data_IF_094953849976
#
_entry.id   IF_094953849976
#
_cell.length_a   1.000
_cell.length_b   1.000
_cell.length_c   1.000
_cell.angle_alpha   90.00
_cell.angle_beta   90.00
_cell.angle_gamma   90.00
#
_symmetry.space_group_name_H-M   'P 1'
#
loop_
_entity.id
_entity.type
_entity.pdbx_description
1 polymer ?
#
# COMPACT_ATOMS: atom_id res chain seq x y z
N UNK A 1 48.01 -5.38 26.67
CA UNK A 1 49.37 -5.47 25.96
C UNK A 1 49.58 -6.02 24.66
N UNK A 2 49.08 -5.42 23.66
CA UNK A 2 50.17 -5.60 22.36
C UNK A 2 49.37 -4.90 21.20
N UNK A 3 49.78 -3.63 20.98
CA UNK A 3 49.35 -2.83 19.42
C UNK A 3 49.77 -3.65 18.26
N UNK A 4 49.17 -3.58 17.64
CA UNK A 4 49.55 -4.00 15.98
C UNK A 4 49.57 -3.12 14.86
N UNK A 5 51.16 -2.44 14.69
CA UNK A 5 51.00 -1.56 13.57
C UNK A 5 50.89 -1.76 12.25
N UNK A 6 49.98 -1.52 11.20
CA UNK A 6 49.44 -2.26 9.97
C UNK A 6 50.31 -0.69 9.56
N UNK A 7 51.21 -1.10 8.63
CA UNK A 7 51.67 -0.04 7.56
C UNK A 7 50.92 0.16 6.96
N UNK A 8 50.91 1.64 6.56
CA UNK A 8 50.25 2.26 5.32
C UNK A 8 51.12 2.28 4.12
N UNK A 9 50.99 1.98 2.90
CA UNK A 9 51.94 2.06 1.74
C UNK A 9 51.45 2.80 0.69
N UNK A 10 51.84 4.45 0.67
CA UNK A 10 50.90 5.09 -0.24
C UNK A 10 51.96 5.02 -1.75
N UNK A 11 50.37 4.46 -2.62
CA UNK A 11 50.97 3.91 -4.31
C UNK A 11 50.62 5.74 -4.80
N UNK A 12 51.46 6.39 -5.07
CA UNK A 12 51.12 7.96 -6.07
C UNK A 12 51.13 7.31 -7.57
N UNK A 13 49.96 7.48 -7.97
CA UNK A 13 49.51 6.67 -9.50
C UNK A 13 49.44 8.59 -10.05
N UNK A 14 50.21 8.08 -11.38
CA UNK A 14 50.42 9.52 -11.93
C UNK A 14 49.28 9.69 -13.37
N UNK A 15 48.55 10.66 -13.32
CA UNK A 15 47.59 10.98 -14.18
C UNK A 15 48.14 11.14 -15.58
N UNK A 16 47.84 10.14 -16.39
CA UNK A 16 47.82 10.04 -18.21
C UNK A 16 46.82 9.86 -18.60
N UNK A 17 46.84 11.56 -19.33
CA UNK A 17 45.92 11.70 -19.60
C UNK A 17 45.85 11.43 -21.40
N UNK A 18 44.36 10.43 -21.21
CA UNK A 18 44.25 9.91 -22.48
C UNK A 18 43.09 10.84 -23.31
N UNK A 19 43.74 11.19 -24.58
CA UNK A 19 43.07 12.36 -25.34
C UNK A 19 41.88 11.40 -26.27
N UNK A 20 40.58 10.39 -25.62
CA UNK A 20 40.17 9.76 -26.30
C UNK A 20 39.13 10.72 -27.32
N UNK A 21 39.67 10.38 -28.19
CA UNK A 21 38.58 10.94 -29.58
C UNK A 21 36.71 10.67 -29.24
N UNK A 22 36.53 11.85 -29.45
CA UNK A 22 34.98 11.48 -29.62
C UNK A 22 34.53 11.14 -30.87
N UNK A 23 34.42 9.71 -31.31
CA UNK A 23 33.86 9.30 -32.17
C UNK A 23 32.19 9.32 -32.09
N UNK A 24 31.55 10.85 -32.65
CA UNK A 24 30.24 11.16 -32.93
C UNK A 24 29.50 9.88 -33.16
N UNK A 25 28.75 9.01 -32.32
CA UNK A 25 28.12 7.58 -32.43
C UNK A 25 26.46 8.42 -32.58
N UNK A 26 26.32 8.82 -34.15
CA UNK A 26 25.03 9.35 -34.54
C UNK A 26 23.96 7.95 -34.71
N UNK A 27 23.09 7.62 -34.76
CA UNK A 27 21.90 6.21 -35.12
C UNK A 27 22.08 5.48 -33.92
N UNK A 28 21.25 5.56 -32.40
CA UNK A 28 20.71 5.04 -31.82
C UNK A 28 19.58 5.22 -30.93
N UNK A 29 18.48 6.20 -31.39
CA UNK A 29 17.27 6.14 -31.00
C UNK A 29 16.19 5.14 -30.46
N UNK A 30 16.29 4.03 -30.46
CA UNK A 30 15.61 2.63 -29.88
C UNK A 30 16.25 2.54 -29.09
N UNK A 31 16.93 3.12 -28.37
CA UNK A 31 18.09 2.73 -27.01
C UNK A 31 16.83 3.32 -26.04
N UNK A 32 15.95 4.16 -25.94
CA UNK A 32 15.62 5.06 -24.65
C UNK A 32 13.97 4.42 -24.04
N UNK A 33 13.26 3.95 -24.85
CA UNK A 33 12.09 2.95 -24.77
C UNK A 33 12.36 1.80 -23.75
N UNK A 34 12.96 1.00 -24.69
CA UNK A 34 13.51 -0.55 -24.49
C UNK A 34 14.23 -0.32 -22.65
N UNK A 35 14.82 0.75 -22.97
CA UNK A 35 15.87 0.82 -21.46
C UNK A 35 14.93 1.70 -20.46
N UNK A 36 13.85 1.94 -20.70
CA UNK A 36 12.99 2.70 -19.60
C UNK A 36 12.06 2.03 -19.75
N UNK A 37 11.76 0.47 -20.13
CA UNK A 37 11.13 -0.37 -19.71
C UNK A 37 11.68 -1.46 -18.91
N UNK A 38 13.02 -1.61 -18.82
CA UNK A 38 14.05 -2.36 -18.63
C UNK A 38 14.00 -1.83 -17.09
N UNK A 39 14.05 -0.50 -16.86
CA UNK A 39 14.38 -0.09 -16.01
C UNK A 39 13.09 -0.18 -14.86
N UNK A 40 11.95 0.06 -15.53
CA UNK A 40 10.51 -0.43 -14.98
C UNK A 40 10.52 -1.73 -14.25
N UNK A 41 10.84 -2.90 -15.31
CA UNK A 41 11.33 -3.92 -14.54
C UNK A 41 12.26 -4.42 -13.55
N UNK A 42 13.32 -3.90 -13.74
CA UNK A 42 14.29 -4.16 -12.56
C UNK A 42 13.72 -3.71 -11.62
N UNK A 43 13.25 -2.65 -11.45
CA UNK A 43 12.61 -1.76 -10.06
C UNK A 43 11.42 -2.73 -9.90
N UNK A 44 10.48 -3.39 -10.55
CA UNK A 44 9.69 -4.14 -10.17
C UNK A 44 10.07 -5.57 -9.13
N UNK A 45 11.07 -6.32 -10.19
CA UNK A 45 11.86 -6.99 -9.46
C UNK A 45 12.64 -6.76 -8.17
N UNK A 46 13.03 -5.50 -7.58
CA UNK A 46 13.49 -4.93 -6.42
C UNK A 46 12.21 -4.88 -5.31
N UNK A 47 11.14 -4.13 -6.01
CA UNK A 47 10.08 -4.27 -4.90
C UNK A 47 9.34 -5.59 -4.54
N UNK A 48 9.53 -6.41 -5.63
CA UNK A 48 9.13 -8.20 -5.06
C UNK A 48 9.93 -8.89 -4.44
N UNK A 49 11.47 -8.59 -4.47
CA UNK A 49 12.36 -8.89 -3.41
C UNK A 49 12.01 -8.91 -1.84
N UNK A 50 12.13 -7.36 -2.23
CA UNK A 50 12.22 -6.54 -0.93
C UNK A 50 10.64 -7.25 0.04
N UNK A 51 10.00 -7.17 -0.58
CA UNK A 51 8.61 -8.00 -0.09
C UNK A 51 8.63 -9.28 0.26
N UNK A 52 9.41 -10.21 -0.51
CA UNK A 52 9.21 -11.46 -0.02
C UNK A 52 10.73 -11.36 1.20
N UNK A 53 11.30 -11.08 1.12
CA UNK A 53 12.67 -10.83 1.96
C UNK A 53 11.47 -10.25 3.41
N UNK A 54 10.58 -9.10 3.67
CA UNK A 54 9.85 -8.70 4.94
C UNK A 54 9.05 -10.06 4.64
N UNK A 55 8.39 -10.60 3.84
CA UNK A 55 7.38 -11.92 4.55
C UNK A 55 8.32 -12.61 5.32
N UNK A 56 9.52 -13.45 4.80
CA UNK A 56 10.31 -14.01 5.74
C UNK A 56 10.69 -13.66 6.90
N UNK A 57 11.36 -12.77 6.96
CA UNK A 57 11.29 -12.09 8.46
C UNK A 57 10.08 -11.76 9.56
N UNK A 58 9.04 -11.56 9.07
CA UNK A 58 7.78 -11.44 9.83
C UNK A 58 7.55 -12.84 10.26
N UNK A 59 7.89 -14.11 9.49
CA UNK A 59 7.24 -14.92 10.11
C UNK A 59 8.79 -15.52 11.22
N UNK A 60 9.86 -15.13 10.59
CA UNK A 60 10.51 -15.33 11.47
C UNK A 60 10.12 -14.68 13.25
N UNK A 61 9.83 -13.57 12.96
CA UNK A 61 9.74 -12.78 14.04
C UNK A 61 8.40 -13.38 14.88
N UNK A 62 7.38 -14.04 14.06
CA UNK A 62 6.11 -14.31 15.05
C UNK A 62 6.47 -15.94 15.71
N UNK A 63 7.43 -16.59 15.35
CA UNK A 63 8.10 -17.64 15.67
C UNK A 63 8.94 -17.66 17.09
N UNK A 64 9.54 -16.70 17.00
CA UNK A 64 10.45 -15.99 18.13
C UNK A 64 9.25 -15.80 19.43
N UNK A 65 8.62 -14.90 18.87
CA UNK A 65 7.20 -14.36 20.06
C UNK A 65 6.71 -15.60 20.30
N UNK A 66 6.20 -16.33 19.25
CA UNK A 66 5.72 -17.93 20.09
C UNK A 66 6.35 -18.63 21.07
N UNK A 67 7.70 -18.84 21.22
CA UNK A 67 8.73 -19.20 22.01
C UNK A 67 9.02 -18.55 23.17
N UNK A 68 8.88 -17.00 22.98
CA UNK A 68 9.05 -16.53 24.31
C UNK A 68 7.85 -16.82 24.89
N UNK A 69 6.56 -16.85 24.73
CA UNK A 69 5.76 -17.56 25.17
C UNK A 69 5.82 -18.68 25.78
N UNK A 70 5.73 -19.30 25.02
CA UNK A 70 5.73 -20.71 25.34
C UNK A 70 7.20 -21.05 26.68
N UNK A 71 8.34 -20.16 26.69
CA UNK A 71 9.10 -19.82 27.82
C UNK A 71 8.38 -19.35 29.37
N UNK A 72 7.92 -18.36 28.67
CA UNK A 72 7.17 -17.52 29.82
C UNK A 72 5.88 -18.61 30.69
N UNK A 73 5.25 -19.29 29.90
CA UNK A 73 4.47 -20.62 30.56
C UNK A 73 5.14 -21.65 31.49
N UNK A 74 6.47 -21.43 31.05
CA UNK A 74 7.28 -22.80 31.94
C UNK A 74 7.11 -22.49 33.54
N UNK A 75 7.80 -23.21 34.68
CA UNK A 75 8.27 -22.68 35.39
C UNK A 75 9.22 -22.03 35.72
N UNK A 76 9.55 -20.87 37.01
CA UNK A 76 10.33 -20.25 37.34
C UNK A 76 11.76 -21.24 36.99
N UNK A 77 12.62 -20.78 36.49
CA UNK A 77 14.10 -21.61 36.68
C UNK A 77 15.48 -20.98 35.93
N UNK A 78 16.09 -20.80 36.39
CA UNK A 78 17.80 -19.87 35.93
C UNK A 78 18.04 -20.20 34.63
N UNK A 79 17.58 -21.32 34.17
CA UNK A 79 17.94 -21.79 32.64
C UNK A 79 16.73 -21.16 31.98
N UNK A 80 15.67 -21.09 32.09
CA UNK A 80 14.35 -20.68 31.24
C UNK A 80 14.86 -18.98 31.23
N UNK A 81 14.94 -18.28 32.45
CA UNK A 81 15.24 -16.72 32.52
C UNK A 81 16.39 -16.55 31.42
N UNK A 82 17.65 -17.25 31.55
CA UNK A 82 18.84 -17.18 30.40
C UNK A 82 18.30 -17.27 28.89
N UNK A 83 17.52 -18.30 28.84
CA UNK A 83 16.89 -18.33 27.42
C UNK A 83 15.88 -17.91 26.96
N UNK A 84 15.06 -17.48 27.65
CA UNK A 84 14.15 -15.43 27.97
C UNK A 84 14.85 -14.94 27.04
N UNK A 85 15.87 -14.15 27.92
CA UNK A 85 16.81 -13.24 27.79
C UNK A 85 17.34 -12.79 26.26
N UNK A 86 18.10 -14.31 26.02
CA UNK A 86 18.67 -14.61 24.52
C UNK A 86 17.32 -14.64 23.65
N UNK A 87 16.51 -14.83 23.59
CA UNK A 87 15.44 -15.14 22.45
C UNK A 87 14.65 -13.73 22.25
N UNK A 88 14.61 -12.65 24.01
CA UNK A 88 13.94 -11.45 23.67
C UNK A 88 14.96 -10.63 22.61
N UNK A 89 16.63 -10.47 22.97
CA UNK A 89 17.29 -9.76 22.24
C UNK A 89 17.43 -10.45 20.88
N UNK A 90 17.25 -11.75 20.80
CA UNK A 90 16.65 -11.96 18.99
C UNK A 90 15.82 -11.19 18.53
N UNK A 91 14.67 -11.66 19.46
CA UNK A 91 13.55 -10.61 18.40
C UNK A 91 13.58 -9.48 18.29
N UNK A 92 14.60 -8.94 19.36
CA UNK A 92 14.74 -7.09 18.75
C UNK A 92 16.05 -6.71 18.13
N UNK A 93 16.88 -7.60 17.45
CA UNK A 93 17.51 -7.29 16.33
C UNK A 93 16.44 -8.08 15.11
N UNK A 94 15.71 -8.93 15.32
CA UNK A 94 14.60 -9.59 14.17
C UNK A 94 13.70 -7.91 13.80
N UNK A 95 13.40 -7.35 14.98
CA UNK A 95 12.61 -6.14 14.80
C UNK A 95 13.20 -4.85 14.10
N UNK A 96 14.42 -5.15 14.44
CA UNK A 96 15.60 -4.10 14.14
C UNK A 96 15.45 -3.77 12.28
N UNK A 97 16.08 -5.20 12.05
CA UNK A 97 16.31 -5.94 10.51
C UNK A 97 15.08 -5.10 10.07
N UNK A 98 13.51 -5.57 10.17
CA UNK A 98 11.89 -5.46 9.80
C UNK A 98 11.98 -3.76 9.66
N UNK A 99 12.74 -3.10 10.47
CA UNK A 99 12.32 -1.52 10.23
C UNK A 99 13.08 -1.33 9.35
N UNK A 100 14.75 -1.60 9.16
CA UNK A 100 15.64 -1.11 7.78
C UNK A 100 14.84 -1.64 6.67
N UNK A 101 14.15 -2.93 6.73
CA UNK A 101 13.49 -3.19 5.45
C UNK A 101 12.38 -2.64 5.02
N UNK A 102 11.64 -2.12 5.66
CA UNK A 102 10.89 -1.20 5.92
C UNK A 102 10.97 0.21 5.03
N UNK A 103 12.07 1.10 5.31
CA UNK A 103 12.60 1.46 4.40
C UNK A 103 13.57 1.11 3.13
N UNK A 104 13.81 0.19 3.11
CA UNK A 104 13.86 -0.19 1.83
C UNK A 104 13.32 -0.57 0.91
N UNK A 105 11.93 -0.71 1.82
CA UNK A 105 10.80 -0.94 0.84
C UNK A 105 10.10 0.31 0.51
N UNK A 106 10.22 1.33 1.09
CA UNK A 106 9.74 2.83 0.49
C UNK A 106 11.28 3.35 -0.32
N UNK A 107 11.84 3.02 -0.48
CA UNK A 107 13.18 3.32 -1.44
C UNK A 107 12.72 2.74 -2.78
N UNK A 108 12.86 1.71 -2.78
CA UNK A 108 12.28 0.79 -3.53
C UNK A 108 11.34 0.72 -4.57
N UNK A 109 9.82 1.36 -3.46
CA UNK A 109 8.76 1.51 -4.35
C UNK A 109 9.02 3.65 -4.92
N UNK A 110 9.94 4.44 -4.35
CA UNK A 110 10.02 5.69 -5.10
C UNK A 110 10.66 5.55 -5.90
N UNK A 111 11.69 4.21 -6.28
CA UNK A 111 12.90 3.87 -7.47
C UNK A 111 11.80 3.66 -8.56
N UNK A 112 10.78 2.14 -8.50
CA UNK A 112 9.55 1.80 -9.50
C UNK A 112 8.61 2.97 -9.99
N UNK A 113 8.51 4.14 -9.26
CA UNK A 113 7.43 5.36 -9.37
C UNK A 113 8.51 6.00 -10.53
N UNK A 114 9.12 6.84 -10.16
CA UNK A 114 10.74 7.08 -10.90
C UNK A 114 10.41 6.66 -11.92
N UNK A 115 11.07 5.33 -12.38
CA UNK A 115 10.94 4.30 -13.59
C UNK A 115 9.94 4.44 -14.57
N UNK A 116 9.04 4.22 -13.59
CA UNK A 116 7.26 4.36 -14.38
C UNK A 116 7.01 5.89 -15.26
N UNK A 117 7.71 6.69 -14.38
CA UNK A 117 7.44 8.62 -14.97
C UNK A 117 8.70 8.77 -16.11
N UNK A 118 10.06 8.51 -16.10
CA UNK A 118 10.53 7.86 -17.16
C UNK A 118 10.86 7.42 -18.14
N UNK A 119 9.89 5.96 -17.80
CA UNK A 119 9.42 5.48 -19.50
C UNK A 119 7.97 6.10 -20.04
N UNK A 120 7.14 6.72 -19.43
CA UNK A 120 6.24 7.74 -19.75
C UNK A 120 6.59 8.69 -20.54
N UNK A 121 7.68 9.84 -20.02
CA UNK A 121 8.37 10.71 -20.71
C UNK A 121 8.84 9.99 -22.68
N UNK A 122 9.65 8.99 -22.21
CA UNK A 122 10.16 8.19 -23.24
C UNK A 122 9.14 7.77 -24.37
N UNK A 123 8.28 7.52 -23.94
CA UNK A 123 7.21 6.94 -24.76
C UNK A 123 6.12 7.87 -25.16
N UNK A 124 5.88 9.43 -24.89
CA UNK A 124 6.06 10.53 -24.82
C UNK A 124 6.65 10.37 -26.32
N UNK A 125 7.70 10.86 -25.96
CA UNK A 125 8.77 11.16 -27.04
C UNK A 125 8.65 10.10 -28.59
N UNK A 126 8.55 9.10 -28.12
CA UNK A 126 8.47 7.99 -28.99
C UNK A 126 7.24 8.03 -30.13
N UNK A 127 5.83 8.96 -29.33
CA UNK A 127 4.44 8.72 -30.12
C UNK A 127 4.48 9.52 -31.32
N UNK A 128 5.37 10.90 -30.25
CA UNK A 128 5.59 12.18 -31.32
C UNK A 128 6.26 11.78 -32.71
N UNK A 129 6.98 11.09 -33.20
CA UNK A 129 7.56 10.21 -34.19
C UNK A 129 7.37 9.25 -34.17
N UNK A 130 5.75 8.46 -34.00
CA UNK A 130 5.58 7.16 -34.38
C UNK A 130 4.37 7.32 -35.83
N UNK A 131 4.93 6.47 -36.35
CA UNK A 131 4.06 6.23 -37.60
C UNK A 131 2.55 5.91 -37.16
N UNK A 132 1.15 6.31 -37.76
CA UNK A 132 -0.04 5.76 -37.16
C UNK A 132 -0.39 4.77 -36.77
N UNK A 133 0.51 3.65 -37.80
CA UNK A 133 0.11 2.18 -37.39
C UNK A 133 0.52 1.98 -36.07
N UNK A 134 2.02 2.28 -35.37
CA UNK A 134 2.34 2.17 -34.30
C UNK A 134 1.86 3.06 -33.24
N UNK A 135 1.28 4.04 -33.57
CA UNK A 135 0.67 4.95 -32.25
C UNK A 135 -0.02 4.15 -30.92
N UNK A 136 -1.09 3.30 -31.61
CA UNK A 136 -1.60 2.66 -30.43
C UNK A 136 -1.40 1.41 -29.87
N UNK A 137 0.11 0.87 -30.15
CA UNK A 137 1.01 0.33 -29.42
C UNK A 137 1.42 1.04 -28.35
N UNK A 138 1.86 2.18 -28.53
CA UNK A 138 2.85 3.16 -27.93
C UNK A 138 1.59 3.28 -26.62
N UNK A 139 0.81 3.94 -27.45
CA UNK A 139 -0.37 4.36 -26.08
C UNK A 139 -0.49 3.52 -25.15
N UNK A 140 -1.21 2.28 -25.52
CA UNK A 140 -1.14 0.66 -24.57
C UNK A 140 -0.28 1.11 -23.87
N UNK A 141 1.00 0.64 -24.74
CA UNK A 141 2.07 0.65 -23.25
C UNK A 141 2.31 2.09 -22.07
N UNK A 142 1.90 2.99 -22.82
CA UNK A 142 1.87 4.65 -22.17
C UNK A 142 1.04 4.43 -20.65
N UNK A 143 -0.09 3.85 -21.48
CA UNK A 143 -1.41 3.41 -20.42
C UNK A 143 -0.80 2.71 -19.23
N UNK A 144 -0.04 1.69 -19.73
CA UNK A 144 0.43 0.74 -18.60
C UNK A 144 1.52 1.24 -17.16
N UNK A 145 1.88 2.34 -17.73
CA UNK A 145 3.10 2.84 -16.55
C UNK A 145 2.14 4.29 -16.59
N UNK A 146 1.65 4.74 -16.62
CA UNK A 146 0.84 6.21 -15.99
C UNK A 146 0.79 6.40 -14.72
N UNK A 147 1.45 6.90 -13.49
CA UNK A 147 1.36 6.99 -12.61
C UNK A 147 -0.45 7.00 -12.15
N UNK A 148 -0.93 6.50 -11.09
CA UNK A 148 -2.36 6.26 -10.65
C UNK A 148 -2.27 7.74 -10.83
N UNK A 149 -4.16 8.54 -10.87
CA UNK A 149 -3.83 10.16 -10.52
C UNK A 149 -4.04 10.30 -9.42
N UNK A 150 -3.06 11.31 -8.47
CA UNK A 150 -3.25 11.77 -7.46
C UNK A 150 -4.45 11.89 -6.85
N UNK A 151 -5.07 11.24 -5.98
CA UNK A 151 -6.11 11.43 -5.41
C UNK A 151 -6.48 13.27 -5.25
N UNK A 152 -7.68 13.78 -5.81
CA UNK A 152 -7.81 14.54 -5.60
C UNK A 152 -9.04 15.32 -5.02
N UNK A 153 -7.75 16.50 -4.29
CA UNK A 153 -8.91 16.98 -2.87
C UNK A 153 -10.23 17.54 -3.93
N UNK A 154 -11.27 16.60 -2.95
CA UNK A 154 -12.63 17.11 -3.13
C UNK A 154 -12.47 18.59 -2.38
N UNK A 155 -12.98 19.79 -3.49
CA UNK A 155 -13.22 21.05 -2.94
C UNK A 155 -14.85 21.15 -3.15
N UNK A 156 -15.13 21.28 -2.11
CA UNK A 156 -16.65 21.49 -1.53
C UNK A 156 -16.47 23.30 -1.18
N UNK A 157 -17.61 23.52 -2.31
CA UNK A 157 -18.26 25.29 -2.61
C UNK A 157 -18.54 25.24 -0.99
N UNK A 158 -18.66 27.12 -1.11
CA UNK A 158 -18.65 27.61 0.16
C UNK A 158 -20.14 26.97 0.19
N UNK A 159 -20.65 26.94 1.88
CA UNK A 159 -22.02 26.68 2.25
C UNK A 159 -23.03 27.86 2.61
N UNK A 160 -22.39 29.26 2.20
CA UNK A 160 -22.99 30.58 2.75
C UNK A 160 -23.47 30.68 1.27
N UNK A 161 -25.08 30.83 1.69
CA UNK A 161 -25.69 31.78 0.21
C UNK A 161 -25.24 32.99 0.19
N UNK A 162 -24.55 33.60 -0.74
CA UNK A 162 -24.77 35.14 -0.83
C UNK A 162 -26.49 35.68 -1.30
N UNK A 163 -26.85 36.36 -0.60
CA UNK A 163 -28.44 36.88 -0.06
C UNK A 163 -28.04 37.91 -1.60
N UNK A 164 -27.51 38.27 -2.42
CA UNK A 164 -27.40 39.49 -3.54
C UNK A 164 -26.75 38.61 -4.26
N UNK A 165 -26.91 37.51 -4.29
CA UNK A 165 -26.25 36.58 -6.05
C UNK A 165 -27.21 36.93 -7.02
N UNK A 166 -27.31 36.58 -8.03
CA UNK A 166 -28.01 37.07 -9.39
C UNK A 166 -28.54 35.27 -10.05
N UNK A 167 -29.24 35.18 -10.64
CA UNK A 167 -30.31 33.93 -10.59
C UNK A 167 -29.52 33.29 -11.84
N UNK A 168 -27.90 34.05 -12.71
CA UNK A 168 -27.47 33.03 -13.33
C UNK A 168 -26.23 32.42 -12.52
N UNK A 169 -25.45 33.03 -11.57
CA UNK A 169 -24.60 33.09 -10.29
C UNK A 169 -25.30 31.99 -9.69
N UNK A 170 -26.58 31.73 -8.89
CA UNK A 170 -26.51 30.51 -8.69
C UNK A 170 -27.05 29.53 -9.43
N UNK A 171 -27.07 29.48 -10.54
CA UNK A 171 -27.22 28.40 -12.21
C UNK A 171 -26.21 27.78 -11.58
N UNK A 172 -25.28 28.65 -11.81
CA UNK A 172 -23.76 27.98 -11.80
C UNK A 172 -23.02 28.01 -10.43
N UNK A 173 -23.32 27.77 -9.69
CA UNK A 173 -23.50 27.30 -7.74
C UNK A 173 -23.73 26.06 -8.24
N UNK A 174 -25.18 26.21 -8.79
CA UNK A 174 -25.61 24.76 -8.96
C UNK A 174 -24.99 23.63 -9.60
N UNK A 175 -24.57 24.31 -10.74
CA UNK A 175 -23.37 23.37 -11.94
C UNK A 175 -22.07 23.09 -10.73
N UNK A 176 -21.63 23.59 -10.06
CA UNK A 176 -20.53 23.08 -9.30
C UNK A 176 -21.28 22.01 -8.02
N UNK A 177 -22.16 22.46 -7.73
CA UNK A 177 -22.60 21.35 -6.38
C UNK A 177 -22.71 20.25 -7.22
N UNK A 178 -23.45 20.37 -8.19
CA UNK A 178 -23.82 18.47 -9.19
C UNK A 178 -22.68 18.00 -9.41
N UNK A 179 -21.37 18.51 -10.04
CA UNK A 179 -19.77 17.90 -9.66
C UNK A 179 -19.84 17.33 -8.65
N UNK A 180 -19.51 18.19 -7.66
CA UNK A 180 -19.26 17.77 -5.99
C UNK A 180 -20.15 16.52 -5.71
N UNK A 181 -21.04 16.57 -6.10
CA UNK A 181 -22.38 15.76 -5.33
C UNK A 181 -21.64 13.97 -6.34
N UNK A 182 -20.95 14.29 -7.36
CA UNK A 182 -21.01 12.81 -8.64
C UNK A 182 -19.95 13.05 -7.85
N UNK A 183 -18.54 13.49 -7.67
CA UNK A 183 -17.29 13.15 -6.96
C UNK A 183 -17.44 12.31 -5.80
N UNK A 184 -18.41 12.95 -4.61
CA UNK A 184 -18.62 12.48 -3.58
C UNK A 184 -19.57 11.22 -3.69
N UNK A 185 -20.40 10.72 -4.60
CA UNK A 185 -21.08 9.73 -4.73
C UNK A 185 -20.09 8.36 -5.11
N UNK A 186 -19.13 9.11 -6.25
CA UNK A 186 -18.29 7.87 -6.75
C UNK A 186 -17.20 7.49 -5.31
N UNK A 187 -16.87 8.71 -4.50
CA UNK A 187 -16.55 7.87 -3.36
C UNK A 187 -16.98 7.63 -2.41
N UNK A 188 -18.12 7.32 -2.70
CA UNK A 188 -19.38 6.27 -1.42
C UNK A 188 -19.14 5.45 -1.69
N UNK A 189 -19.04 5.23 -3.20
CA UNK A 189 -19.21 3.71 -4.32
C UNK A 189 -17.57 3.12 -3.80
N UNK A 190 -16.67 3.95 -3.99
CA UNK A 190 -15.42 3.77 -3.74
C UNK A 190 -14.66 2.98 -2.33
N UNK A 191 -15.38 3.94 -1.19
CA UNK A 191 -15.63 3.29 0.56
C UNK A 191 -15.92 1.77 0.48
N UNK A 192 -17.70 2.01 -0.34
CA UNK A 192 -18.21 0.96 -0.42
C UNK A 192 -17.45 -0.83 -0.57
N UNK A 193 -16.90 -0.68 -2.07
CA UNK A 193 -16.17 -1.48 -2.30
C UNK A 193 -14.63 -1.82 -1.11
N UNK A 194 -14.36 -1.27 -1.03
CA UNK A 194 -13.27 -0.86 0.54
C UNK A 194 -14.02 -1.93 1.73
N UNK A 195 -14.96 -1.33 1.87
CA UNK A 195 -15.98 -1.95 3.24
C UNK A 195 -15.87 -3.43 2.72
N UNK A 196 -16.07 -3.72 1.56
CA UNK A 196 -16.22 -5.43 1.73
C UNK A 196 -15.34 -6.39 1.40
N UNK A 197 -14.19 -5.60 0.71
CA UNK A 197 -12.82 -6.28 0.64
C UNK A 197 -12.30 -6.47 2.29
N UNK A 198 -12.26 -5.35 3.36
CA UNK A 198 -11.82 -5.42 4.43
C UNK A 198 -12.67 -6.81 5.03
N UNK A 199 -14.19 -6.49 4.45
CA UNK A 199 -14.81 -7.76 5.24
C UNK A 199 -14.56 -9.23 4.98
N UNK A 200 -14.12 -9.26 3.54
CA UNK A 200 -14.12 -10.39 2.90
C UNK A 200 -12.69 -10.80 3.70
N UNK A 201 -11.74 -10.16 3.88
CA UNK A 201 -9.90 -10.36 4.37
C UNK A 201 -10.19 -11.01 6.08
N UNK A 202 -11.00 -10.18 6.86
CA UNK A 202 -12.13 -10.17 8.54
C UNK A 202 -12.06 -11.79 8.78
N UNK A 203 -12.91 -12.26 7.42
CA UNK A 203 -13.79 -13.37 7.44
C UNK A 203 -12.89 -14.87 7.10
N UNK A 204 -11.99 -14.35 6.09
CA UNK A 204 -11.07 -15.43 5.84
C UNK A 204 -9.92 -15.39 7.04
N UNK A 205 -9.70 -13.93 7.88
CA UNK A 205 -8.85 -14.71 9.06
C UNK A 205 -9.87 -15.45 10.29
N UNK A 206 -11.17 -14.87 10.27
CA UNK A 206 -11.72 -16.04 11.39
C UNK A 206 -11.80 -17.03 11.26
N UNK A 207 -11.85 -17.66 9.35
CA UNK A 207 -12.07 -19.11 9.13
C UNK A 207 -10.31 -19.88 9.55
N UNK A 208 -9.10 -18.95 9.26
CA UNK A 208 -8.24 -19.77 9.79
C UNK A 208 -8.15 -19.83 11.22
N UNK A 209 -8.33 -18.98 11.90
CA UNK A 209 -8.54 -19.32 13.15
C UNK A 209 -9.49 -20.21 14.18
N UNK A 210 -10.65 -20.03 13.37
CA UNK A 210 -11.33 -21.69 13.31
C UNK A 210 -10.66 -22.68 12.82
N UNK A 211 -10.02 -23.10 11.77
CA UNK A 211 -9.48 -23.94 10.95
C UNK A 211 -8.30 -24.59 12.11
N UNK A 212 -7.77 -23.29 12.91
CA UNK A 212 -6.45 -23.82 13.83
C UNK A 212 -6.79 -24.23 15.44
N UNK A 213 -7.89 -23.77 15.61
CA UNK A 213 -8.92 -24.10 16.57
C UNK A 213 -8.92 -25.86 16.92
N UNK A 214 -10.04 -25.88 15.78
CA UNK A 214 -10.61 -27.29 15.49
C UNK A 214 -9.05 -28.51 15.40
N UNK A 215 -8.05 -27.87 14.35
CA UNK A 215 -6.92 -28.33 14.85
C UNK A 215 -6.26 -28.95 15.43
N UNK A 216 -5.93 -27.64 16.70
CA UNK A 216 -5.84 -28.17 17.86
C UNK A 216 -6.27 -28.61 18.99
N UNK A 217 -8.02 -28.87 18.75
CA UNK A 217 -8.92 -29.38 19.62
C UNK A 217 -8.45 -30.79 18.85
N UNK A 218 -8.36 -31.67 17.97
CA UNK A 218 -8.63 -33.04 17.18
C UNK A 218 -6.91 -33.25 17.76
N UNK A 219 -5.84 -32.77 18.14
CA UNK A 219 -4.55 -32.79 18.39
C UNK A 219 -4.53 -33.24 19.55
N UNK A 220 -5.64 -32.66 20.78
CA UNK A 220 -5.62 -32.83 22.07
C UNK A 220 -6.68 -33.87 22.30
N UNK A 221 -7.89 -34.48 21.34
CA UNK A 221 -8.40 -35.42 21.29
C UNK A 221 -7.37 -36.90 21.34
N UNK A 222 -6.30 -37.00 19.95
CA UNK A 222 -5.41 -37.86 19.71
C UNK A 222 -5.04 -38.43 20.92
N UNK A 223 -4.23 -37.67 21.73
CA UNK A 223 -3.42 -37.64 22.84
C UNK A 223 -4.06 -37.92 23.46
N UNK A 224 -5.54 -37.98 23.98
CA UNK A 224 -6.16 -38.38 25.25
C UNK A 224 -6.65 -40.21 25.24
N UNK A 225 -6.80 -40.54 23.45
CA UNK A 225 -6.60 -41.63 23.38
C UNK A 225 -5.40 -42.94 23.45
N UNK A 226 -4.69 -42.30 23.09
CA UNK A 226 -3.00 -42.76 22.64
C UNK A 226 -2.28 -43.39 24.28
N UNK A 227 -2.64 -43.08 25.43
CA UNK A 227 -2.28 -43.50 26.38
C UNK A 227 -2.41 -45.06 26.75
N UNK A 228 -3.51 -45.77 26.09
CA UNK A 228 -3.72 -47.39 25.38
C UNK A 228 -3.59 -47.80 24.15
N UNK A 229 -2.33 -47.21 23.90
CA UNK A 229 -1.83 -48.61 22.92
C UNK A 229 -0.72 -47.65 21.93
N UNK A 230 0.33 -48.15 22.05
CA UNK A 230 1.54 -48.14 20.96
C UNK A 230 1.32 -47.93 19.21
N UNK A 231 2.23 -46.88 19.16
CA UNK A 231 3.14 -46.97 17.80
C UNK A 231 2.12 -46.68 16.45
N UNK A 232 2.22 -46.02 15.86
CA UNK A 232 2.36 -45.40 14.55
C UNK A 232 3.21 -44.35 13.96
N UNK A 233 4.55 -44.35 13.64
CA UNK A 233 4.67 -43.23 12.80
C UNK A 233 3.96 -42.86 11.58
N UNK A 234 3.49 -41.81 11.39
CA UNK A 234 3.47 -41.08 9.87
C UNK A 234 3.90 -40.15 9.74
N UNK A 235 4.47 -38.99 8.56
CA UNK A 235 4.83 -38.32 8.30
C UNK A 235 3.92 -37.57 7.58
N UNK A 236 2.82 -36.67 7.79
CA UNK A 236 2.19 -35.50 6.66
C UNK A 236 2.94 -34.28 6.42
N UNK A 237 3.77 -33.86 4.73
CA UNK A 237 4.20 -32.90 4.70
C UNK A 237 3.27 -32.42 4.37
N UNK A 238 2.87 -30.62 5.08
CA UNK A 238 2.34 -30.00 5.02
C UNK A 238 2.49 -29.20 3.47
N UNK A 239 2.19 -29.54 2.48
CA UNK A 239 1.86 -28.28 1.11
C UNK A 239 1.24 -28.00 1.45
N UNK A 240 2.10 -26.64 1.51
CA UNK A 240 1.33 -25.00 1.54
C UNK A 240 0.62 -24.63 -0.16
N UNK A 241 -0.59 -24.32 0.37
CA UNK A 241 -1.20 -24.03 -0.66
C UNK A 241 -0.14 -22.50 -1.37
N UNK A 242 -0.29 -22.26 -2.86
CA UNK A 242 0.05 -20.96 -2.91
C UNK A 242 -0.73 -19.66 -2.64
N UNK A 243 -0.31 -18.97 -2.08
CA UNK A 243 -1.09 -17.86 -1.86
C UNK A 243 -1.49 -16.81 -2.76
N UNK A 244 -2.97 -16.45 -3.18
CA UNK A 244 -3.39 -15.68 -4.38
C UNK A 244 -2.53 -14.79 -4.76
N UNK A 245 -1.51 -14.57 -5.39
CA UNK A 245 -1.20 -13.34 -6.19
C UNK A 245 -1.98 -12.65 -6.75
N UNK A 246 -3.62 -12.36 -5.68
CA UNK A 246 -4.27 -11.20 -6.72
C UNK A 246 -3.17 -9.88 -6.60
N UNK A 247 -3.49 -9.65 -8.20
CA UNK A 247 -2.58 -8.39 -8.52
C UNK A 247 -2.85 -7.41 -7.53
N UNK A 248 -2.11 -6.36 -6.99
CA UNK A 248 -1.78 -5.18 -5.91
C UNK A 248 -2.48 -4.14 -7.12
N UNK A 249 -4.00 -4.30 -7.06
CA UNK A 249 -4.99 -3.40 -7.50
C UNK A 249 -4.15 -1.96 -7.05
N UNK A 250 -3.79 -1.16 -8.06
CA UNK A 250 -4.04 0.21 -7.48
C UNK A 250 -5.11 1.38 -6.76
N UNK A 251 -5.32 0.65 -5.33
CA UNK A 251 -6.20 0.75 -4.40
C UNK A 251 -5.81 2.03 -3.65
N UNK A 252 -6.17 3.39 -3.68
CA UNK A 252 -5.43 4.47 -2.40
C UNK A 252 -5.62 4.13 -1.18
N UNK A 253 -4.15 4.36 -0.50
CA UNK A 253 -4.01 4.28 1.05
C UNK A 253 -5.05 4.67 1.88
N UNK A 254 -5.52 4.27 2.74
CA UNK A 254 -6.15 5.18 4.14
C UNK A 254 -5.53 6.37 3.98
N UNK A 255 -4.32 6.85 3.80
CA UNK A 255 -3.76 8.16 4.00
C UNK A 255 -3.96 8.65 2.47
N UNK A 256 -4.29 8.57 1.29
CA UNK A 256 -4.59 9.15 0.06
C UNK A 256 -5.96 9.69 0.13
N UNK A 257 -6.82 8.72 0.59
CA UNK A 257 -8.30 9.12 1.24
C UNK A 257 -8.74 9.75 2.33
N UNK A 258 -7.60 9.86 3.30
CA UNK A 258 -7.79 10.97 4.25
C UNK A 258 -7.51 12.30 3.57
N UNK A 259 -6.07 12.29 2.98
CA UNK A 259 -5.92 13.43 2.16
C UNK A 259 -6.95 14.25 1.01
N UNK A 260 -7.59 13.17 0.10
CA UNK A 260 -8.85 13.22 -0.64
C UNK A 260 -9.58 14.06 0.02
N UNK A 261 -10.53 13.62 1.60
CA UNK A 261 -11.28 14.16 2.16
C UNK A 261 -11.05 14.56 3.26
N UNK A 262 -10.06 15.21 3.25
CA UNK A 262 -9.97 16.13 4.77
C UNK A 262 -10.97 17.58 4.51
N UNK A 263 -11.13 18.03 3.63
CA UNK A 263 -12.21 19.27 3.28
C UNK A 263 -13.85 18.57 4.06
N UNK A 264 -13.87 17.34 3.53
CA UNK A 264 -15.37 16.60 3.35
C UNK A 264 -16.16 16.25 4.59
N UNK A 265 -14.79 15.57 5.16
CA UNK A 265 -15.27 14.77 6.51
C UNK A 265 -14.70 15.57 8.05
N UNK A 266 -14.99 15.09 9.40
CA UNK A 266 -14.66 15.45 10.24
C UNK A 266 -13.33 15.25 10.55
N UNK A 267 -12.72 15.94 10.98
CA UNK A 267 -10.99 15.22 11.68
C UNK A 267 -11.00 14.18 12.33
N UNK A 268 -12.13 13.46 13.15
CA UNK A 268 -12.05 12.37 13.93
C UNK A 268 -11.89 10.97 12.93
N UNK A 269 -12.76 11.54 12.16
CA UNK A 269 -13.06 10.30 11.04
C UNK A 269 -11.57 10.28 10.09
N UNK A 270 -10.79 11.17 9.26
CA UNK A 270 -9.82 11.56 9.06
C UNK A 270 -8.85 10.64 9.41
N UNK A 271 -8.41 11.26 10.68
CA UNK A 271 -7.55 10.31 11.82
C UNK A 271 -7.77 8.72 12.14
N UNK A 272 -8.69 8.09 12.24
CA UNK A 272 -8.90 7.13 11.94
C UNK A 272 -8.50 6.42 10.74
N UNK A 273 -8.90 7.11 9.98
CA UNK A 273 -8.12 6.77 8.77
C UNK A 273 -7.36 6.76 8.75
N UNK A 274 -6.42 7.63 8.76
CA UNK A 274 -4.82 7.36 8.84
C UNK A 274 -4.44 6.16 10.21
N UNK A 275 -5.25 6.23 11.10
CA UNK A 275 -4.87 5.51 12.32
C UNK A 275 -4.68 4.02 11.66
N UNK A 276 -5.90 3.47 10.64
CA UNK A 276 -6.64 2.16 10.21
C UNK A 276 -5.54 1.71 9.22
N UNK A 277 -4.52 2.96 8.21
CA UNK A 277 -3.38 2.31 7.47
C UNK A 277 -2.23 1.83 8.53
N UNK A 278 -2.26 2.58 9.42
CA UNK A 278 -0.92 1.65 10.07
C UNK A 278 -1.60 0.65 10.75
N UNK A 279 -2.81 0.19 10.80
CA UNK A 279 -3.03 -1.26 11.44
C UNK A 279 -3.22 -2.22 10.47
N UNK A 280 -2.44 -3.83 11.01
CA UNK A 280 -2.71 -4.34 9.93
C UNK A 280 -3.86 -5.23 10.17
N UNK A 281 -4.89 -4.76 11.31
CA UNK A 281 -6.06 -5.83 11.08
C UNK A 281 -7.03 -5.21 10.18
N UNK A 282 -7.78 -6.30 9.37
CA UNK A 282 -8.85 -5.71 8.52
C UNK A 282 -10.15 -5.40 9.16
N UNK A 283 -10.49 -6.11 10.23
CA UNK A 283 -11.60 -5.37 10.84
C UNK A 283 -11.52 -3.95 11.31
N UNK A 284 -10.74 -3.28 11.62
CA UNK A 284 -10.45 -2.28 12.30
C UNK A 284 -10.11 -1.22 11.31
N UNK A 285 -9.81 -1.75 10.06
CA UNK A 285 -9.54 -0.97 8.57
C UNK A 285 -11.41 -1.22 7.89
N UNK A 286 -11.78 -2.23 7.85
CA UNK A 286 -13.49 -2.05 8.10
C UNK A 286 -14.47 -1.14 8.16
N UNK A 287 -13.48 -1.03 9.42
CA UNK A 287 -14.82 -0.40 10.58
C UNK A 287 -14.39 1.31 10.40
N UNK A 288 -13.07 1.53 10.15
CA UNK A 288 -12.46 2.62 9.32
C UNK A 288 -13.23 3.36 8.46
N UNK A 289 -13.13 2.22 7.38
CA UNK A 289 -13.61 2.70 5.82
C UNK A 289 -14.99 2.62 5.64
N UNK A 290 -16.18 1.63 6.42
CA UNK A 290 -17.61 2.60 6.86
C UNK A 290 -17.85 3.61 7.87
N UNK A 291 -17.04 3.91 8.88
CA UNK A 291 -17.22 5.37 9.25
C UNK A 291 -17.35 6.37 8.34
N UNK A 292 -15.74 6.71 7.46
CA UNK A 292 -15.63 7.31 6.38
C UNK A 292 -16.78 7.15 5.08
N UNK A 293 -17.49 6.22 5.22
CA UNK A 293 -18.11 5.85 3.56
C UNK A 293 -19.69 6.88 4.84
N UNK A 294 -19.85 6.57 5.77
CA UNK A 294 -21.27 6.95 6.47
C UNK A 294 -20.96 8.83 6.44
N UNK A 295 -19.91 9.17 6.87
CA UNK A 295 -19.53 10.58 6.94
C UNK A 295 -19.73 11.40 5.39
N UNK A 296 -19.28 10.34 4.19
CA UNK A 296 -19.18 11.23 2.64
C UNK A 296 -20.85 10.72 2.82
N UNK A 297 -21.41 10.22 3.08
CA UNK A 297 -22.80 9.95 2.88
C UNK A 297 -23.46 10.96 3.20
N UNK A 298 -23.51 11.19 4.39
CA UNK A 298 -23.98 12.33 5.36
C UNK A 298 -23.73 13.71 4.25
N UNK A 299 -22.89 14.13 4.38
CA UNK A 299 -21.89 15.38 3.44
C UNK A 299 -22.68 15.36 2.31
N UNK A 300 -22.47 14.10 1.04
CA UNK A 300 -23.86 14.51 -0.40
C UNK A 300 -25.30 14.80 -0.01
N UNK A 301 -25.97 13.78 1.10
CA UNK A 301 -27.37 14.22 1.36
C UNK A 301 -27.45 16.01 1.57
N UNK A 302 -26.66 16.49 2.58
CA UNK A 302 -26.47 18.04 2.71
C UNK A 302 -26.12 18.63 1.73
N UNK A 303 -25.32 18.44 0.48
CA UNK A 303 -25.52 18.95 -0.39
C UNK A 303 -26.16 18.89 -1.68
N UNK A 304 -26.65 17.68 -1.63
CA UNK A 304 -28.39 17.29 -2.41
C UNK A 304 -29.31 18.63 -1.98
N UNK A 305 -29.92 18.78 -0.12
CA UNK A 305 -30.73 19.23 -0.22
C UNK A 305 -30.30 21.04 0.17
N UNK A 306 -28.95 21.88 -0.33
CA UNK A 306 -28.84 22.37 -0.41
C UNK A 306 -28.89 22.99 -1.88
N UNK A 307 -28.37 22.17 -2.79
CA UNK A 307 -28.59 22.39 -4.58
C UNK A 307 -30.39 22.95 -4.54
N UNK A 308 -31.05 21.66 -3.87
CA UNK A 308 -32.54 21.98 -3.78
C UNK A 308 -32.53 23.15 -3.38
N UNK A 309 -32.32 24.16 -2.61
CA UNK A 309 -32.60 25.29 -1.59
C UNK A 309 -32.46 26.82 -2.76
N UNK A 310 -31.00 26.12 -3.45
CA UNK A 310 -30.31 26.71 -4.58
C UNK A 310 -31.34 27.15 -5.45
N UNK A 311 -31.42 26.24 -5.99
CA UNK A 311 -32.58 25.61 -7.73
C UNK A 311 -34.08 26.54 -6.81
N UNK A 312 -34.75 26.63 -5.88
CA UNK A 312 -35.95 26.90 -5.43
C UNK A 312 -35.43 28.37 -5.76
N UNK A 313 -34.52 28.98 -4.78
CA UNK A 313 -34.16 30.56 -4.79
C UNK A 313 -34.00 31.12 -6.16
N UNK A 314 -33.43 30.76 -7.20
CA UNK A 314 -33.39 30.85 -8.29
C UNK A 314 -34.69 30.88 -8.81
N UNK A 315 -35.35 29.93 -8.76
CA UNK A 315 -36.78 30.14 -9.43
C UNK A 315 -37.65 31.09 -8.89
N UNK A 316 -37.53 31.20 -7.44
CA UNK A 316 -37.86 32.82 -6.83
C UNK A 316 -37.94 34.60 -7.36
N UNK A 317 -36.53 34.44 -7.67
CA UNK A 317 -36.06 35.34 -8.44
C UNK A 317 -36.35 35.92 -9.82
N UNK A 318 -36.50 34.57 -10.64
CA UNK A 318 -36.80 34.26 -11.80
C UNK A 318 -38.21 34.96 -12.28
N UNK A 319 -39.24 35.01 -10.76
CA UNK A 319 -40.39 35.30 -11.04
C UNK A 319 -40.98 36.62 -10.85
#
# INVERSE_FOLDING_TARGET
MRWLVLALTLAVAAPGVAVAERRTRVAQAPGSVEAAVAAVTAAQREVAAVAAEHAALGRRYDAQLAEIDQLKRQQASWRRDRALRSKLAASLETAKALTALAERSRRASASLAKAKAAAVVALDVAIARATPAARPALERRRAQYRPAPAPKKIVLPDDALDPLADPEELDDQVAALRDAEAALAAEVARLGQRVDRFAAMAELRRQHERAESMARDDDDAARRIALRGGGSENGFSNDAAPAPTEGATDVPSGRDLAVALAAVIDARTVDALRQSDGSNDPDTRAAAARQAKAAVAARLELLRKRRAAIEARARELRR
#
